data_IF_253721862080
#
_entry.id   IF_253721862080
#
_cell.length_a   1.000
_cell.length_b   1.000
_cell.length_c   1.000
_cell.angle_alpha   90.00
_cell.angle_beta   90.00
_cell.angle_gamma   90.00
#
_symmetry.space_group_name_H-M   'P 1'
#
loop_
_entity.id
_entity.type
_entity.pdbx_description
1 polymer ?
#
# COMPACT_ATOMS: atom_id res chain seq x y z
N UNK A 1 19.79 8.99 4.23
CA UNK A 1 18.38 9.74 5.37
C UNK A 1 17.13 9.50 4.41
N UNK A 2 16.78 8.17 5.34
CA UNK A 2 15.43 7.96 4.74
C UNK A 2 13.81 8.89 4.20
N UNK A 3 13.30 9.07 3.55
CA UNK A 3 12.34 9.43 3.03
C UNK A 3 11.37 9.26 4.54
N UNK A 4 10.78 8.21 4.86
CA UNK A 4 9.97 7.33 6.04
C UNK A 4 10.62 8.75 7.28
N UNK A 5 11.72 8.40 7.38
CA UNK A 5 12.83 9.75 8.64
C UNK A 5 12.61 10.75 8.86
N UNK A 6 12.66 11.01 7.39
CA UNK A 6 12.32 12.98 7.47
C UNK A 6 10.68 13.46 7.69
N UNK A 7 10.08 12.54 6.84
CA UNK A 7 8.10 13.12 6.75
C UNK A 7 7.53 12.61 8.01
N UNK A 8 8.04 12.14 9.09
CA UNK A 8 7.22 11.63 10.28
C UNK A 8 6.77 12.34 10.82
N UNK A 9 5.08 12.57 11.11
CA UNK A 9 3.93 13.24 11.40
C UNK A 9 3.04 12.38 12.48
N UNK A 10 2.58 13.26 13.13
CA UNK A 10 1.65 12.41 14.56
C UNK A 10 0.09 13.43 13.73
N UNK A 11 -0.78 12.17 13.18
CA UNK A 11 -1.93 12.54 12.64
C UNK A 11 -3.36 10.93 13.30
N UNK A 12 -2.96 11.03 14.54
CA UNK A 12 -3.78 9.66 14.88
C UNK A 12 -3.66 8.37 15.03
N UNK A 13 -4.47 7.47 15.05
CA UNK A 13 -4.07 5.99 14.83
C UNK A 13 -4.27 5.33 13.62
N UNK A 14 -3.54 4.06 13.33
CA UNK A 14 -3.86 3.64 11.99
C UNK A 14 -4.91 2.62 11.91
N UNK A 15 -6.15 2.49 12.76
CA UNK A 15 -6.56 1.83 12.96
C UNK A 15 -7.93 3.38 12.38
N UNK A 16 -7.64 4.22 13.15
CA UNK A 16 -8.98 5.27 12.62
C UNK A 16 -8.81 5.67 11.11
N UNK A 17 -7.20 5.50 10.70
CA UNK A 17 -6.95 5.89 9.39
C UNK A 17 -7.64 4.86 8.62
N UNK A 18 -7.10 3.75 8.74
CA UNK A 18 -8.04 2.54 8.14
C UNK A 18 -9.27 2.27 8.04
N UNK A 19 -9.97 2.95 9.11
CA UNK A 19 -11.40 2.66 9.41
C UNK A 19 -12.23 3.69 8.10
N UNK A 20 -11.19 5.18 8.24
CA UNK A 20 -12.20 6.11 7.69
C UNK A 20 -12.26 5.43 5.79
N UNK A 21 -10.84 4.68 5.70
CA UNK A 21 -10.91 4.74 4.42
C UNK A 21 -12.29 3.55 3.88
N UNK A 22 -12.24 2.72 4.97
CA UNK A 22 -13.68 1.65 4.34
C UNK A 22 -14.58 2.57 4.72
N UNK A 23 -15.10 2.95 5.44
CA UNK A 23 -16.45 4.14 5.79
C UNK A 23 -16.71 5.03 4.23
N UNK A 24 -15.59 5.59 3.95
CA UNK A 24 -15.58 6.23 2.94
C UNK A 24 -15.66 5.51 1.42
N UNK A 25 -15.03 3.91 1.23
CA UNK A 25 -15.71 3.36 0.20
C UNK A 25 -17.36 2.86 0.28
N UNK A 26 -17.61 2.44 1.91
CA UNK A 26 -18.91 2.23 2.12
C UNK A 26 -20.10 3.09 1.38
N UNK A 27 -19.60 4.65 1.75
CA UNK A 27 -20.52 5.50 1.46
C UNK A 27 -20.80 6.04 -0.48
N UNK A 28 -19.50 5.20 -1.16
CA UNK A 28 -19.28 5.62 -2.44
C UNK A 28 -20.00 3.98 -3.26
N UNK A 29 -20.40 3.10 -2.63
CA UNK A 29 -20.99 1.85 -3.18
C UNK A 29 -22.16 1.78 -3.64
N UNK A 30 -22.66 2.58 -2.82
CA UNK A 30 -24.76 2.45 -3.13
C UNK A 30 -24.83 3.53 -4.64
N UNK A 31 -23.79 4.60 -4.48
CA UNK A 31 -23.57 5.11 -5.73
C UNK A 31 -23.31 5.13 -7.33
N UNK A 32 -22.95 3.71 -7.07
CA UNK A 32 -22.19 2.76 -8.11
C UNK A 32 -20.98 3.02 -8.29
N UNK A 33 -20.32 3.96 -7.85
CA UNK A 33 -18.42 4.26 -8.16
C UNK A 33 -17.59 3.45 -7.58
N UNK A 34 -17.89 2.15 -7.32
CA UNK A 34 -17.06 1.22 -7.07
C UNK A 34 -17.66 -0.21 -7.80
N UNK A 35 -17.80 -0.75 -8.97
CA UNK A 35 -18.65 -1.63 -9.55
C UNK A 35 -17.85 -2.59 -8.96
N UNK A 36 -16.81 -3.63 -8.47
CA UNK A 36 -16.58 -4.50 -7.67
C UNK A 36 -16.37 -4.60 -6.06
N UNK A 37 -16.74 -3.15 -5.75
CA UNK A 37 -16.76 -3.00 -4.14
C UNK A 37 -18.30 -3.42 -3.99
N UNK A 38 -18.55 -4.42 -2.85
CA UNK A 38 -20.23 -4.24 -2.06
C UNK A 38 -20.03 -4.18 -0.38
N UNK A 39 -21.11 -3.13 0.07
CA UNK A 39 -21.16 -3.47 1.74
C UNK A 39 -20.68 -3.90 2.07
N UNK A 40 -20.88 -5.28 2.06
CA UNK A 40 -20.71 -6.43 3.04
C UNK A 40 -19.34 -6.56 2.53
N UNK A 41 -17.95 -6.46 1.73
CA UNK A 41 -17.36 -6.49 1.63
C UNK A 41 -16.70 -5.31 2.38
N UNK A 42 -17.30 -4.02 2.98
CA UNK A 42 -16.39 -3.22 3.59
C UNK A 42 -16.87 -3.52 4.73
N UNK A 43 -17.68 -4.29 5.57
CA UNK A 43 -18.31 -4.70 6.53
C UNK A 43 -17.01 -5.83 7.10
N UNK A 44 -16.71 -6.44 6.43
CA UNK A 44 -15.46 -7.60 6.26
C UNK A 44 -14.44 -7.35 6.83
N UNK A 45 -13.97 -6.33 5.32
CA UNK A 45 -12.80 -5.29 5.56
C UNK A 45 -12.62 -4.43 7.19
N UNK A 46 -13.63 -4.05 7.57
CA UNK A 46 -13.77 -3.23 9.27
C UNK A 46 -13.69 -4.32 9.78
N UNK A 47 -14.17 -5.60 9.83
CA UNK A 47 -14.21 -6.39 10.86
C UNK A 47 -12.79 -7.14 11.08
N UNK A 48 -11.86 -7.44 9.98
CA UNK A 48 -10.44 -7.73 9.88
C UNK A 48 -9.84 -6.93 9.99
N UNK A 49 -9.78 -5.60 10.51
CA UNK A 49 -8.83 -4.46 10.84
C UNK A 49 -7.78 -5.04 12.62
N UNK A 50 -8.26 -5.95 13.39
CA UNK A 50 -7.40 -5.70 14.35
C UNK A 50 -6.98 -7.06 14.22
N UNK A 51 -7.23 -7.87 12.94
CA UNK A 51 -6.32 -9.06 12.72
C UNK A 51 -4.96 -8.87 11.38
N UNK A 52 -5.21 -8.08 11.22
CA UNK A 52 -4.65 -7.63 9.86
C UNK A 52 -3.29 -6.41 10.34
N UNK A 53 -4.16 -5.27 11.61
CA UNK A 53 -3.06 -4.34 11.44
C UNK A 53 -2.07 -4.77 12.72
N UNK A 54 -0.72 -4.05 13.09
CA UNK A 54 0.09 -4.32 13.93
C UNK A 54 -0.29 -3.66 15.30
N UNK A 55 -0.57 -4.23 16.02
CA UNK A 55 -1.16 -3.49 17.71
C UNK A 55 0.30 -2.62 18.09
N UNK A 56 1.35 -3.26 17.87
CA UNK A 56 2.90 -2.28 18.21
C UNK A 56 3.24 -1.09 17.17
N UNK A 57 1.94 -1.18 15.96
CA UNK A 57 2.37 0.14 15.51
C UNK A 57 1.14 1.06 15.23
N UNK A 58 0.41 0.79 16.26
CA UNK A 58 -0.90 1.70 16.04
C UNK A 58 -0.95 3.02 16.17
N UNK A 59 -0.31 3.51 17.03
CA UNK A 59 -0.07 5.00 17.35
C UNK A 59 1.46 5.23 16.98
N UNK A 60 1.95 4.57 16.57
CA UNK A 60 3.52 5.16 15.80
C UNK A 60 3.20 6.22 14.42
N UNK A 61 3.73 7.35 14.25
CA UNK A 61 4.02 8.89 12.99
C UNK A 61 3.50 8.25 11.72
N UNK A 62 2.97 8.65 11.23
CA UNK A 62 2.69 8.99 9.51
C UNK A 62 3.84 9.28 9.21
N UNK A 63 4.20 8.52 8.06
CA UNK A 63 5.15 8.97 6.96
C UNK A 63 4.44 9.43 5.27
N UNK A 64 5.46 9.75 4.61
CA UNK A 64 4.85 10.30 3.24
C UNK A 64 4.90 8.03 2.55
N UNK A 65 4.13 8.21 1.76
CA UNK A 65 3.90 7.10 1.18
C UNK A 65 3.71 7.64 -0.43
N UNK A 66 4.43 7.04 -1.63
CA UNK A 66 4.37 7.21 -3.33
C UNK A 66 2.45 6.53 -3.08
N UNK A 67 1.85 6.12 -3.07
CA UNK A 67 0.92 5.63 -3.54
C UNK A 67 0.79 4.99 -4.68
N UNK A 68 1.87 5.37 -5.45
CA UNK A 68 2.10 4.35 -6.71
C UNK A 68 3.54 4.39 -7.64
N UNK A 69 4.43 3.41 -5.99
CA UNK A 69 5.88 3.56 -6.35
C UNK A 69 6.17 2.71 -7.92
N UNK A 70 5.25 2.65 -9.19
CA UNK A 70 5.68 1.42 -10.08
C UNK A 70 6.98 1.56 -10.68
N UNK A 71 7.37 0.72 -11.63
CA UNK A 71 8.68 0.78 -11.96
C UNK A 71 8.72 2.19 -13.34
N UNK A 72 7.65 2.25 -13.87
CA UNK A 72 7.70 3.90 -14.39
C UNK A 72 7.64 4.88 -14.13
N UNK A 73 7.56 5.04 -12.17
CA UNK A 73 7.81 5.61 -11.77
C UNK A 73 9.11 6.07 -11.20
N UNK A 74 10.28 5.38 -11.60
CA UNK A 74 11.53 5.14 -10.82
C UNK A 74 12.31 5.23 -12.12
N UNK A 75 13.10 6.35 -12.03
CA UNK A 75 14.23 6.55 -13.27
C UNK A 75 15.62 6.08 -12.42
N UNK A 76 16.56 4.97 -13.10
CA UNK A 76 17.44 4.53 -13.25
C UNK A 76 18.74 5.11 -13.92
N UNK A 77 19.97 4.94 -14.14
CA UNK A 77 21.09 4.91 -14.84
C UNK A 77 21.37 3.60 -15.65
N UNK A 78 22.66 4.25 -16.57
CA UNK A 78 23.14 3.00 -17.54
C UNK A 78 23.50 1.42 -16.68
N UNK A 79 23.44 1.44 -15.07
CA UNK A 79 24.61 0.23 -13.99
C UNK A 79 22.82 0.03 -13.56
N UNK A 80 21.82 0.23 -13.82
CA UNK A 80 20.63 0.09 -13.03
C UNK A 80 20.60 0.64 -11.20
N UNK A 81 21.31 1.85 -11.11
CA UNK A 81 21.42 2.20 -9.51
C UNK A 81 19.80 3.75 -10.22
N UNK A 82 18.90 3.71 -9.01
CA UNK A 82 17.85 4.23 -8.73
C UNK A 82 18.54 5.94 -8.36
N UNK A 83 18.38 6.61 -9.56
CA UNK A 83 18.65 8.42 -9.94
C UNK A 83 17.41 8.93 -9.16
N UNK A 84 16.21 8.77 -9.18
CA UNK A 84 15.17 9.57 -9.45
C UNK A 84 13.69 8.72 -8.98
N UNK A 85 12.63 9.17 -8.09
CA UNK A 85 11.21 8.83 -8.29
C UNK A 85 10.24 10.07 -8.34
N UNK A 86 9.59 9.92 -9.53
CA UNK A 86 8.55 11.03 -9.96
C UNK A 86 7.62 10.49 -9.83
N UNK A 87 6.55 11.37 -10.25
CA UNK A 87 4.96 10.65 -10.02
C UNK A 87 4.18 10.74 -8.97
N UNK A 88 4.48 11.92 -7.93
CA UNK A 88 4.37 11.76 -6.65
C UNK A 88 2.58 12.41 -6.59
N UNK A 89 2.07 12.48 -7.41
CA UNK A 89 0.74 12.66 -7.57
C UNK A 89 -0.40 12.45 -6.61
N UNK A 90 -0.37 11.42 -6.38
CA UNK A 90 -0.91 10.12 -5.69
C UNK A 90 -0.08 10.27 -3.93
N UNK A 91 1.04 10.98 -3.53
CA UNK A 91 1.72 11.05 -2.42
C UNK A 91 0.69 11.11 -1.36
N UNK A 92 0.65 10.60 -0.21
CA UNK A 92 0.00 11.14 0.63
C UNK A 92 0.69 10.40 2.25
N UNK A 93 -0.01 11.03 3.27
CA UNK A 93 0.47 10.39 4.77
C UNK A 93 -0.29 9.74 5.57
N UNK A 94 0.44 8.46 5.37
CA UNK A 94 -0.36 7.48 5.88
C UNK A 94 0.53 6.83 7.04
N UNK A 95 0.14 5.85 8.10
CA UNK A 95 0.40 5.27 8.91
C UNK A 95 1.67 4.33 8.91
N UNK A 96 2.72 4.39 9.23
CA UNK A 96 3.85 4.19 9.25
C UNK A 96 4.19 2.71 8.52
N UNK A 97 3.15 1.65 9.40
CA UNK A 97 2.77 0.40 8.60
C UNK A 97 2.29 0.18 7.26
N UNK A 98 1.88 1.16 6.59
CA UNK A 98 1.42 1.29 5.01
C UNK A 98 2.74 1.99 4.29
N UNK A 99 3.16 2.43 5.51
CA UNK A 99 4.60 3.66 4.41
C UNK A 99 6.06 2.32 4.02
N UNK A 100 6.74 2.32 2.99
CA UNK A 100 7.43 1.82 2.35
C UNK A 100 7.22 0.63 1.65
N UNK A 101 5.71 0.67 1.39
CA UNK A 101 5.39 -0.51 0.11
C UNK A 101 6.43 -0.36 -0.76
N UNK A 102 6.35 -1.64 -1.30
CA UNK A 102 7.02 -1.92 -3.12
C UNK A 102 6.13 -1.92 -3.73
N UNK A 103 6.53 -1.97 -4.72
CA UNK A 103 5.46 -1.48 -6.29
C UNK A 103 4.41 -2.26 -6.91
N UNK A 104 3.83 -3.48 -6.06
CA UNK A 104 2.87 -4.24 -6.40
C UNK A 104 2.77 -5.11 -4.47
N UNK A 105 2.80 -4.25 -3.83
CA UNK A 105 1.81 -5.13 -2.90
C UNK A 105 0.19 -4.68 -2.70
N UNK A 106 -0.50 -5.28 -2.83
CA UNK A 106 -2.12 -4.08 -3.76
C UNK A 106 -2.61 -4.14 -2.10
N UNK A 107 -2.94 -2.64 -2.24
CA UNK A 107 -3.87 -1.76 -1.20
C UNK A 107 -4.35 -3.10 -0.37
N UNK A 108 -4.07 -3.76 0.88
CA UNK A 108 -4.90 -4.70 1.35
C UNK A 108 -6.44 -4.76 1.24
N UNK A 109 -7.10 -3.99 0.42
CA UNK A 109 -9.05 -3.82 0.03
C UNK A 109 -9.21 -3.95 -0.86
N UNK A 110 -8.10 -4.28 -2.25
CA UNK A 110 -8.67 -5.12 -3.12
C UNK A 110 -8.48 -6.91 -2.50
N UNK A 111 -10.14 -7.12 -2.76
CA UNK A 111 -9.65 -8.93 -3.26
C UNK A 111 -10.17 -8.88 -4.14
N UNK A 112 -9.12 -8.08 -4.95
CA UNK A 112 -9.25 -9.09 -6.64
C UNK A 112 -8.07 -9.82 -6.96
N UNK A 113 -8.06 -10.71 -6.69
CA UNK A 113 -7.84 -11.82 -7.37
C UNK A 113 -7.61 -11.20 -8.86
N UNK A 114 -6.02 -11.22 -8.97
CA UNK A 114 -5.66 -10.93 -10.48
C UNK A 114 -5.57 -11.84 -11.43
N UNK A 115 -6.42 -11.60 -11.79
CA UNK A 115 -7.26 -12.31 -13.32
C UNK A 115 -6.40 -12.31 -14.13
N UNK A 116 -4.92 -11.42 -14.10
CA UNK A 116 -3.35 -11.21 -15.07
C UNK A 116 -2.42 -12.30 -14.44
N UNK A 117 -2.33 -13.09 -14.98
CA UNK A 117 -1.20 -14.03 -14.31
C UNK A 117 0.11 -13.41 -14.48
N UNK A 118 0.76 -13.10 -12.93
CA UNK A 118 1.84 -12.26 -12.98
C UNK A 118 3.07 -12.99 -14.20
N UNK A 119 3.71 -11.30 -14.65
CA UNK A 119 4.53 -11.66 -15.73
C UNK A 119 5.53 -12.83 -15.07
N UNK A 120 5.94 -13.63 -16.43
CA UNK A 120 7.43 -14.69 -15.83
C UNK A 120 8.63 -13.70 -15.45
N UNK A 121 8.78 -12.71 -15.83
CA UNK A 121 9.94 -11.62 -15.08
C UNK A 121 9.80 -11.79 -13.68
N UNK A 122 8.16 -11.53 -13.30
CA UNK A 122 7.53 -10.92 -12.02
C UNK A 122 7.80 -12.00 -10.93
N UNK A 123 7.64 -13.14 -11.40
CA UNK A 123 7.70 -14.97 -11.00
C UNK A 123 8.90 -15.33 -10.74
N UNK A 124 9.68 -14.82 -11.57
CA UNK A 124 11.21 -14.71 -11.49
C UNK A 124 12.05 -14.01 -10.42
N UNK A 125 11.51 -12.50 -10.38
CA UNK A 125 12.26 -11.74 -9.20
C UNK A 125 11.70 -12.21 -8.05
N UNK A 126 10.02 -12.39 -7.79
CA UNK A 126 9.46 -12.68 -6.70
C UNK A 126 10.19 -14.04 -5.76
N UNK A 127 10.89 -15.00 -6.79
CA UNK A 127 11.68 -16.03 -6.43
C UNK A 127 12.79 -15.77 -5.90
N UNK A 128 13.56 -14.92 -6.70
CA UNK A 128 14.86 -14.77 -6.18
C UNK A 128 15.04 -13.33 -5.00
N UNK A 129 13.69 -12.85 -4.65
CA UNK A 129 13.86 -12.20 -3.47
C UNK A 129 13.53 -12.87 -2.15
N UNK A 130 12.33 -14.53 -2.56
CA UNK A 130 12.04 -14.84 -1.56
C UNK A 130 13.22 -15.77 -1.18
N UNK A 131 14.07 -16.38 -2.30
CA UNK A 131 15.02 -17.15 -1.67
C UNK A 131 16.70 -16.14 -1.06
N UNK A 132 16.83 -14.52 -1.13
CA UNK A 132 17.58 -13.68 -0.31
C UNK A 132 17.00 -13.59 0.74
N UNK A 133 15.84 -13.86 1.24
CA UNK A 133 15.42 -13.91 2.59
C UNK A 133 15.59 -14.83 3.54
N UNK A 134 15.70 -16.16 2.58
CA UNK A 134 16.49 -17.46 3.45
C UNK A 134 18.18 -17.89 3.47
N UNK A 135 18.63 -17.15 3.04
CA UNK A 135 20.06 -17.14 3.27
C UNK A 135 20.59 -15.76 4.42
#
# INVERSE_FOLDING_TARGET
MSLIKCTRENRGSATAYFSRIIDDKFRRVPNGHLPFITEQDCFDQKSLLPTVLHPELEDMPFAIDHGDLSPLNIIVDSELNVTGIIDWGYASKVPIQLAGRFPRFPRFLQLQQLVIPPSPTLQEDRKAYVASLKS
#
